data_IF_899463539782
#
_entry.id   IF_899463539782
#
_cell.length_a   1.000
_cell.length_b   1.000
_cell.length_c   1.000
_cell.angle_alpha   90.00
_cell.angle_beta   90.00
_cell.angle_gamma   90.00
#
_symmetry.space_group_name_H-M   'P 1'
#
loop_
_entity.id
_entity.type
_entity.pdbx_description
1 polymer ?
#
# COMPACT_ATOMS: atom_id res chain seq x y z
N UNK A 1 55.17 -68.69 -25.45
CA UNK A 1 55.19 -67.99 -23.94
C UNK A 1 54.66 -66.68 -23.94
N UNK A 2 53.20 -66.33 -24.45
CA UNK A 2 52.63 -66.24 -22.76
C UNK A 2 52.74 -65.06 -22.39
N UNK A 3 51.31 -64.01 -21.89
CA UNK A 3 49.67 -64.41 -22.07
C UNK A 3 49.14 -62.81 -21.45
N UNK A 4 47.94 -62.46 -21.60
CA UNK A 4 47.04 -61.63 -21.01
C UNK A 4 47.22 -60.47 -21.46
N UNK A 5 45.98 -59.68 -22.12
CA UNK A 5 44.55 -59.39 -22.31
C UNK A 5 44.36 -58.03 -21.55
N UNK A 6 43.54 -57.65 -22.09
CA UNK A 6 42.13 -56.60 -21.77
C UNK A 6 42.43 -55.68 -20.14
N UNK A 7 42.60 -54.44 -19.72
CA UNK A 7 41.01 -53.91 -19.53
C UNK A 7 41.09 -52.60 -20.38
N UNK A 8 39.43 -52.79 -20.19
CA UNK A 8 38.19 -52.08 -20.92
C UNK A 8 37.93 -50.97 -19.92
N UNK A 9 38.45 -49.95 -20.45
CA UNK A 9 37.85 -48.55 -19.24
C UNK A 9 36.42 -48.34 -19.72
N UNK A 10 35.48 -48.96 -18.68
CA UNK A 10 33.59 -48.05 -18.29
C UNK A 10 33.94 -46.89 -18.19
N UNK A 11 32.30 -46.52 -18.42
CA UNK A 11 31.82 -45.07 -18.07
C UNK A 11 31.92 -44.06 -17.00
N UNK A 12 32.41 -43.12 -16.75
CA UNK A 12 32.19 -42.49 -15.69
C UNK A 12 31.01 -41.71 -15.20
N UNK A 13 29.91 -42.10 -15.83
CA UNK A 13 28.50 -41.99 -15.73
C UNK A 13 28.04 -41.85 -14.45
N UNK A 14 28.16 -42.96 -13.69
CA UNK A 14 27.35 -43.54 -12.84
C UNK A 14 27.58 -42.72 -11.02
N UNK A 15 28.86 -41.71 -11.22
CA UNK A 15 29.07 -41.19 -10.14
C UNK A 15 28.47 -39.99 -10.01
N UNK A 16 28.39 -39.07 -11.43
CA UNK A 16 27.64 -37.82 -11.56
C UNK A 16 26.22 -38.02 -11.37
N UNK A 17 25.10 -38.77 -11.57
CA UNK A 17 24.33 -38.87 -10.75
C UNK A 17 24.16 -39.26 -9.79
N UNK A 18 24.74 -39.67 -9.14
CA UNK A 18 24.45 -39.69 -7.28
C UNK A 18 24.64 -38.45 -7.12
N UNK A 19 25.94 -38.02 -7.73
CA UNK A 19 25.51 -36.24 -6.83
C UNK A 19 25.01 -35.13 -6.86
N UNK A 20 24.10 -35.44 -8.08
CA UNK A 20 22.80 -34.83 -8.39
C UNK A 20 21.67 -34.93 -8.23
N UNK A 21 21.06 -36.55 -7.09
CA UNK A 21 20.18 -37.02 -6.30
C UNK A 21 20.08 -36.64 -5.00
N UNK A 22 21.72 -36.44 -4.32
CA UNK A 22 22.10 -35.59 -3.10
C UNK A 22 21.55 -34.19 -3.04
N UNK A 23 21.70 -33.34 -3.76
CA UNK A 23 21.84 -31.88 -3.65
C UNK A 23 20.33 -31.69 -4.14
N UNK A 24 19.49 -32.50 -4.83
CA UNK A 24 17.88 -32.29 -4.42
C UNK A 24 17.28 -32.47 -3.30
N UNK A 25 17.59 -33.38 -3.15
CA UNK A 25 17.44 -34.12 -1.34
C UNK A 25 17.36 -32.94 -0.40
N UNK A 26 18.63 -32.20 -0.67
CA UNK A 26 19.34 -30.97 0.56
C UNK A 26 18.56 -30.09 -0.06
N UNK A 27 17.76 -29.63 -1.08
CA UNK A 27 16.96 -28.29 -1.57
C UNK A 27 15.21 -29.05 -1.08
N UNK A 28 14.96 -30.04 -0.85
CA UNK A 28 13.69 -30.18 -0.48
C UNK A 28 13.41 -30.41 1.14
N UNK A 29 14.69 -30.30 1.73
CA UNK A 29 14.87 -30.42 2.81
C UNK A 29 14.81 -28.84 3.61
N UNK A 30 14.96 -28.31 2.99
CA UNK A 30 15.42 -26.52 3.05
C UNK A 30 13.82 -26.12 3.24
N UNK A 31 12.95 -26.43 2.26
CA UNK A 31 12.00 -25.83 1.75
C UNK A 31 11.15 -26.51 3.24
N UNK A 32 11.02 -27.35 3.25
CA UNK A 32 10.54 -28.36 4.68
C UNK A 32 10.35 -27.35 6.21
N UNK A 33 11.70 -26.41 6.19
CA UNK A 33 11.88 -26.18 7.29
C UNK A 33 11.93 -25.10 7.55
N UNK A 34 11.31 -23.89 6.83
CA UNK A 34 11.21 -22.85 6.63
C UNK A 34 9.34 -22.41 6.88
N UNK A 35 8.79 -23.57 6.55
CA UNK A 35 6.78 -23.92 6.71
C UNK A 35 6.58 -24.14 8.14
N UNK A 36 6.97 -24.54 8.65
CA UNK A 36 6.62 -25.30 9.88
C UNK A 36 6.92 -24.13 11.05
N UNK A 37 7.62 -23.00 11.14
CA UNK A 37 7.55 -21.73 12.15
C UNK A 37 7.12 -20.68 12.17
N UNK A 38 5.82 -20.37 13.35
CA UNK A 38 5.14 -19.68 13.64
C UNK A 38 3.78 -19.00 13.21
N UNK A 39 3.11 -19.80 13.98
CA UNK A 39 1.35 -19.62 14.40
C UNK A 39 1.55 -19.35 15.97
N UNK A 40 1.71 -18.39 16.51
CA UNK A 40 1.42 -18.32 17.98
C UNK A 40 1.63 -16.38 18.35
N UNK A 41 0.68 -16.07 18.16
CA UNK A 41 0.83 -14.76 19.05
C UNK A 41 -0.71 -14.38 19.07
N UNK A 42 -1.86 -14.93 19.45
CA UNK A 42 -2.58 -14.77 20.85
C UNK A 42 -2.82 -13.23 20.63
N UNK A 43 -3.79 -12.73 20.88
CA UNK A 43 -4.79 -11.19 21.10
C UNK A 43 -4.62 -11.46 22.45
N UNK A 44 -4.02 -10.39 23.33
CA UNK A 44 -4.04 -9.66 24.41
C UNK A 44 -4.50 -8.45 24.13
N UNK A 45 -5.96 -7.66 24.70
CA UNK A 45 -6.11 -6.43 24.55
C UNK A 45 -5.74 -6.29 26.24
N UNK A 46 -4.93 -5.58 26.94
CA UNK A 46 -5.23 -5.28 27.95
C UNK A 46 -5.28 -3.71 28.41
N UNK A 47 -6.41 -3.64 28.67
CA UNK A 47 -6.45 -1.89 29.13
C UNK A 47 -5.78 -1.75 30.09
N UNK A 48 -5.34 -0.37 29.95
CA UNK A 48 -4.43 -0.05 31.80
C UNK A 48 -5.16 1.37 31.60
N UNK A 49 -5.86 1.60 32.39
CA UNK A 49 -6.40 3.28 32.73
C UNK A 49 -5.03 3.45 34.14
N UNK A 50 -5.48 4.66 34.67
CA UNK A 50 -4.75 5.42 35.48
C UNK A 50 -2.99 6.10 35.11
N UNK A 51 -3.15 7.15 35.64
CA UNK A 51 -3.42 7.73 36.09
C UNK A 51 -2.63 9.84 36.07
N UNK A 52 -3.43 10.08 36.74
CA UNK A 52 -3.07 12.13 36.96
C UNK A 52 -1.63 12.02 37.64
N UNK A 53 -1.05 12.73 36.86
CA UNK A 53 -0.17 13.75 37.95
C UNK A 53 -0.02 15.50 37.26
N UNK A 54 -0.57 16.23 38.33
CA UNK A 54 -0.94 17.71 38.23
C UNK A 54 0.35 18.18 37.95
N UNK A 55 0.62 19.10 37.52
CA UNK A 55 1.63 20.31 37.56
C UNK A 55 0.58 21.44 37.16
N UNK A 56 0.51 22.38 38.06
CA UNK A 56 0.05 24.00 38.29
C UNK A 56 0.50 24.92 37.55
N UNK A 57 0.16 25.64 37.06
CA UNK A 57 0.76 27.05 37.30
C UNK A 57 -0.30 27.92 35.97
N UNK A 58 -1.17 28.59 37.37
CA UNK A 58 -1.91 30.06 37.81
C UNK A 58 -0.86 30.66 37.28
N UNK A 59 -1.42 31.79 36.32
CA UNK A 59 -1.52 32.79 35.89
C UNK A 59 -2.58 33.63 35.28
N UNK A 60 -3.32 34.47 36.12
CA UNK A 60 -4.28 35.33 35.93
C UNK A 60 -5.11 36.13 34.73
N UNK A 61 -6.32 35.87 34.98
CA UNK A 61 -7.26 36.81 34.04
C UNK A 61 -7.04 38.31 33.93
N UNK A 62 -6.38 39.20 32.75
CA UNK A 62 -6.79 40.56 32.70
C UNK A 62 -8.04 40.54 31.19
N UNK A 63 -8.83 41.08 31.07
CA UNK A 63 -9.85 41.29 30.06
C UNK A 63 -10.13 40.74 28.73
N UNK A 64 -12.06 41.10 29.21
CA UNK A 64 -13.15 40.45 28.01
C UNK A 64 -12.95 41.59 26.94
N UNK A 65 -13.82 41.35 25.86
CA UNK A 65 -14.24 41.37 24.97
C UNK A 65 -13.21 42.23 23.94
N UNK A 66 -13.12 41.21 22.78
CA UNK A 66 -13.89 41.80 21.15
C UNK A 66 -14.16 40.53 20.60
N UNK A 67 -15.79 40.58 20.51
CA UNK A 67 -15.99 40.27 18.91
C UNK A 67 -16.03 40.14 17.96
N UNK A 68 -15.20 39.22 17.05
CA UNK A 68 -14.87 39.21 15.94
C UNK A 68 -15.46 38.26 15.00
N UNK A 69 -16.71 37.87 14.96
CA UNK A 69 -17.31 37.20 13.67
C UNK A 69 -15.95 36.89 12.37
N UNK A 70 -15.34 35.93 12.59
CA UNK A 70 -14.54 35.68 11.45
C UNK A 70 -15.08 34.69 11.04
N UNK A 71 -15.92 34.62 9.73
CA UNK A 71 -16.34 33.37 8.85
C UNK A 71 -16.62 31.77 8.84
N UNK A 72 -17.78 31.97 9.36
CA UNK A 72 -18.86 31.07 9.42
C UNK A 72 -19.81 30.92 7.98
N UNK A 73 -19.50 32.06 7.27
CA UNK A 73 -20.27 32.75 6.17
C UNK A 73 -19.70 32.52 4.72
N UNK A 74 -18.25 31.84 4.57
CA UNK A 74 -18.28 31.06 3.51
C UNK A 74 -18.49 29.61 3.00
N UNK A 75 -19.76 29.27 3.46
CA UNK A 75 -20.51 28.30 3.16
C UNK A 75 -21.60 28.36 2.18
N UNK A 76 -20.96 28.87 0.99
CA UNK A 76 -21.55 29.59 0.28
C UNK A 76 -21.79 28.24 -1.00
N UNK A 77 -23.29 28.29 -0.63
CA UNK A 77 -23.57 27.63 -1.82
C UNK A 77 -23.50 27.11 -2.71
N UNK A 78 -22.16 26.64 -3.24
CA UNK A 78 -22.01 25.95 -4.63
C UNK A 78 -23.20 24.44 -4.78
N UNK A 79 -24.46 24.68 -4.67
CA UNK A 79 -25.04 23.60 -5.11
C UNK A 79 -24.66 23.05 -6.20
N UNK A 80 -23.55 22.98 -7.19
CA UNK A 80 -22.98 22.29 -8.42
C UNK A 80 -24.07 20.74 -7.96
N UNK A 81 -24.69 20.75 -9.24
CA UNK A 81 -25.63 19.37 -9.48
C UNK A 81 -24.74 18.45 -9.73
N UNK A 82 -23.13 18.67 -9.51
CA UNK A 82 -22.51 17.65 -10.27
C UNK A 82 -22.19 16.89 -8.76
N UNK A 83 -22.34 15.73 -8.98
CA UNK A 83 -21.66 14.08 -8.26
C UNK A 83 -20.34 14.97 -7.31
N UNK A 84 -20.13 14.69 -6.08
CA UNK A 84 -18.96 14.88 -5.63
C UNK A 84 -17.90 13.91 -6.08
N UNK A 85 -16.21 14.19 -5.94
CA UNK A 85 -15.72 12.69 -6.54
C UNK A 85 -15.73 11.60 -5.33
N UNK A 86 -16.26 11.68 -3.97
CA UNK A 86 -16.51 11.04 -2.97
C UNK A 86 -17.50 10.16 -3.37
N UNK A 87 -18.30 10.75 -4.02
CA UNK A 87 -19.26 9.87 -5.25
C UNK A 87 -19.29 8.97 -6.39
N UNK A 88 -18.32 9.97 -7.13
CA UNK A 88 -18.18 9.28 -8.65
C UNK A 88 -17.27 8.34 -8.73
N UNK A 89 -16.37 8.43 -7.38
CA UNK A 89 -15.57 7.36 -7.54
C UNK A 89 -15.62 6.27 -7.38
N UNK A 90 -16.80 5.83 -6.04
CA UNK A 90 -17.11 4.44 -6.13
C UNK A 90 -17.73 3.73 -7.20
N UNK A 91 -17.18 2.15 -6.99
CA UNK A 91 -17.11 1.39 -8.14
C UNK A 91 -16.30 0.72 -8.53
N UNK A 92 -15.75 -0.22 -9.31
CA UNK A 92 -14.71 -0.65 -10.60
C UNK A 92 -14.34 -0.13 -11.14
N UNK A 93 -12.69 -0.07 -11.50
CA UNK A 93 -12.07 0.61 -12.18
C UNK A 93 -10.82 0.08 -12.72
N UNK A 94 -10.44 -0.04 -14.05
CA UNK A 94 -9.87 -0.78 -14.69
C UNK A 94 -8.29 0.09 -15.14
N UNK A 95 -7.18 -0.11 -14.57
CA UNK A 95 -6.29 0.07 -15.12
C UNK A 95 -5.96 0.37 -16.43
N UNK A 96 -5.86 1.54 -17.01
CA UNK A 96 -5.92 2.07 -18.33
C UNK A 96 -4.38 2.06 -18.95
N UNK A 97 -3.69 3.04 -18.24
CA UNK A 97 -2.28 3.20 -18.12
C UNK A 97 -1.21 3.98 -17.16
N UNK A 98 -0.18 3.51 -17.24
CA UNK A 98 0.64 4.09 -15.56
C UNK A 98 1.75 5.08 -16.15
N UNK A 99 2.49 5.63 -15.79
CA UNK A 99 3.50 6.71 -15.88
C UNK A 99 4.56 6.45 -14.84
N UNK A 100 5.68 6.56 -14.80
CA UNK A 100 7.02 6.66 -14.06
C UNK A 100 6.25 5.91 -12.33
N UNK A 101 6.00 4.62 -13.07
CA UNK A 101 5.94 3.74 -11.85
C UNK A 101 7.38 2.57 -11.82
N UNK A 102 7.88 2.34 -12.52
CA UNK A 102 8.79 1.50 -12.14
C UNK A 102 10.19 2.37 -11.78
N UNK A 103 10.72 3.85 -12.00
CA UNK A 103 11.34 4.62 -10.99
C UNK A 103 10.63 5.02 -9.47
N UNK A 104 9.12 4.82 -9.53
CA UNK A 104 8.62 4.95 -8.32
C UNK A 104 9.11 3.70 -7.22
N UNK A 105 8.73 2.69 -7.84
CA UNK A 105 8.69 1.36 -6.92
C UNK A 105 10.75 1.06 -6.79
N UNK A 106 11.28 1.41 -7.75
CA UNK A 106 12.72 1.96 -7.38
C UNK A 106 13.13 2.64 -6.48
N UNK A 107 12.41 3.55 -6.15
CA UNK A 107 12.57 4.96 -5.04
C UNK A 107 12.08 4.39 -3.64
N UNK A 108 11.25 3.31 -3.65
CA UNK A 108 10.70 2.72 -2.58
C UNK A 108 11.48 1.64 -1.57
N UNK A 109 12.70 1.26 -2.63
CA UNK A 109 13.94 0.52 -1.59
C UNK A 109 13.39 -0.02 -1.30
N UNK A 110 12.00 -1.12 -1.46
CA UNK A 110 11.34 -2.19 -0.91
C UNK A 110 12.45 -3.48 -1.04
N UNK A 111 12.12 -4.72 -0.96
CA UNK A 111 12.57 -6.15 -1.08
C UNK A 111 12.25 -6.73 -2.43
N UNK A 112 13.81 -6.78 -3.18
CA UNK A 112 14.09 -7.32 -4.33
C UNK A 112 12.64 -7.39 -5.30
N UNK A 113 12.09 -8.67 -5.02
CA UNK A 113 10.89 -9.74 -5.12
C UNK A 113 9.76 -8.63 -5.65
N UNK A 114 9.74 -8.15 -4.25
CA UNK A 114 8.80 -6.98 -4.66
C UNK A 114 9.04 -5.93 -5.62
N UNK A 115 10.33 -5.21 -5.65
CA UNK A 115 10.49 -4.59 -6.81
C UNK A 115 10.16 -5.00 -8.01
N UNK A 116 10.59 -6.61 -8.87
CA UNK A 116 10.09 -6.92 -9.84
C UNK A 116 8.64 -7.25 -9.81
N UNK A 117 7.88 -7.52 -9.24
CA UNK A 117 6.23 -7.74 -9.39
C UNK A 117 5.88 -6.46 -9.00
N UNK A 118 5.96 -5.30 -8.53
CA UNK A 118 5.04 -4.24 -8.12
C UNK A 118 5.12 -3.45 -9.51
N UNK A 119 6.72 -3.24 -10.35
CA UNK A 119 6.86 -2.68 -11.63
C UNK A 119 6.01 -3.06 -12.52
N UNK A 120 6.07 -4.67 -12.61
CA UNK A 120 4.68 -5.54 -13.67
C UNK A 120 3.59 -5.26 -13.51
N UNK A 121 3.17 -5.10 -12.04
CA UNK A 121 1.62 -5.55 -11.58
C UNK A 121 0.76 -4.13 -12.82
N UNK A 122 -0.56 -4.82 -13.24
CA UNK A 122 -1.77 -3.94 -13.65
C UNK A 122 -2.33 -4.33 -12.70
N UNK A 123 -3.47 -2.99 -11.50
CA UNK A 123 -4.03 -3.44 -10.26
C UNK A 123 -5.50 -2.97 -11.29
N UNK A 124 -6.38 -3.62 -11.09
CA UNK A 124 -7.93 -2.81 -10.73
C UNK A 124 -8.23 -2.39 -9.87
N UNK A 125 -8.96 -1.03 -9.30
CA UNK A 125 -9.55 -0.65 -8.10
C UNK A 125 -10.59 -0.40 -7.86
N UNK A 126 -11.10 -0.97 -6.89
CA UNK A 126 -12.71 -0.80 -6.66
C UNK A 126 -12.50 0.05 -5.42
N UNK A 127 -13.43 1.18 -5.16
CA UNK A 127 -13.73 1.86 -3.85
C UNK A 127 -15.00 2.20 -3.75
N UNK A 128 -15.58 1.13 -2.27
CA UNK A 128 -17.25 0.77 -1.58
C UNK A 128 -17.07 2.11 -0.44
N UNK A 129 -18.24 2.85 -0.38
CA UNK A 129 -18.02 3.48 0.85
C UNK A 129 -18.72 2.75 2.05
N UNK A 130 -18.42 2.54 2.94
CA UNK A 130 -18.34 1.47 3.96
C UNK A 130 -18.75 1.93 5.25
N UNK A 131 -18.82 3.52 5.47
CA UNK A 131 -19.65 4.18 6.22
C UNK A 131 -19.28 6.13 5.73
N UNK A 132 -20.05 6.82 6.46
CA UNK A 132 -19.79 8.25 6.25
C UNK A 132 -17.84 7.86 6.23
N UNK A 133 -17.58 9.03 5.42
CA UNK A 133 -16.74 9.31 4.82
C UNK A 133 -15.23 8.22 5.54
N UNK A 134 -15.89 7.21 5.19
CA UNK A 134 -15.04 6.01 5.22
C UNK A 134 -15.57 4.58 4.17
N UNK A 135 -14.14 4.90 3.44
CA UNK A 135 -14.14 4.10 2.11
C UNK A 135 -13.04 2.86 1.99
N UNK A 136 -13.63 1.86 1.87
CA UNK A 136 -12.95 0.14 1.07
C UNK A 136 -11.67 0.60 0.01
N UNK A 137 -10.62 0.20 0.11
CA UNK A 137 -10.34 0.80 -1.37
C UNK A 137 -9.41 -1.02 -2.07
N UNK A 138 -10.09 -1.78 -2.83
CA UNK A 138 -9.40 -2.87 -3.14
C UNK A 138 -8.75 -2.94 -4.17
N UNK A 139 -7.59 -3.29 -4.13
CA UNK A 139 -6.75 -3.35 -5.43
C UNK A 139 -6.58 -4.81 -5.99
N UNK A 140 -6.96 -5.03 -7.00
CA UNK A 140 -7.26 -6.85 -7.91
C UNK A 140 -6.01 -6.75 -8.59
N UNK A 141 -5.29 -7.70 -8.45
CA UNK A 141 -3.99 -7.77 -8.88
C UNK A 141 -4.12 -9.57 -9.21
N UNK A 142 -3.48 -10.17 -10.91
CA UNK A 142 -3.95 -10.94 -10.96
C UNK A 142 -2.95 -12.22 -10.43
N UNK A 143 -2.33 -11.91 -9.32
CA UNK A 143 -1.33 -13.13 -9.07
C UNK A 143 -1.53 -13.71 -7.84
N UNK A 144 -2.00 -12.31 -6.65
CA UNK A 144 -2.12 -12.51 -5.33
C UNK A 144 -3.68 -12.18 -4.85
N UNK A 145 -4.34 -13.07 -3.62
CA UNK A 145 -5.98 -12.37 -3.12
C UNK A 145 -5.98 -10.55 -3.37
N UNK A 146 -6.98 -10.11 -3.63
CA UNK A 146 -7.34 -8.51 -3.32
C UNK A 146 -6.35 -7.89 -2.26
N UNK A 147 -5.40 -6.76 -2.02
CA UNK A 147 -5.41 -5.68 -1.30
C UNK A 147 -6.40 -5.25 -0.89
N UNK A 148 -6.83 -5.20 0.44
CA UNK A 148 -7.60 -3.99 0.56
C UNK A 148 -6.65 -3.45 2.00
N UNK A 149 -7.18 -1.94 1.10
CA UNK A 149 -6.61 -0.39 2.25
C UNK A 149 -7.42 0.11 2.65
N UNK A 150 -8.06 0.82 4.32
CA UNK A 150 -9.05 1.69 4.37
C UNK A 150 -8.45 3.06 3.81
N UNK A 151 -9.45 4.07 3.69
CA UNK A 151 -9.19 5.46 3.41
C UNK A 151 -10.24 6.04 3.85
N UNK A 152 -9.89 6.63 5.10
CA UNK A 152 -10.38 7.30 6.12
C UNK A 152 -10.55 9.31 5.52
N UNK A 153 -11.32 9.81 6.01
CA UNK A 153 -11.74 10.82 5.42
C UNK A 153 -11.65 11.90 6.66
N UNK A 154 -12.53 11.27 7.77
CA UNK A 154 -12.75 11.53 9.30
C UNK A 154 -11.45 11.06 10.53
N UNK A 155 -10.88 10.98 10.34
CA UNK A 155 -9.39 10.43 10.67
C UNK A 155 -8.52 10.08 10.65
N UNK A 156 -7.20 10.04 11.22
CA UNK A 156 -5.94 9.25 10.35
C UNK A 156 -6.04 8.15 10.78
N UNK A 157 -5.24 7.19 10.15
CA UNK A 157 -5.54 5.64 10.29
C UNK A 157 -3.98 4.90 9.99
N UNK A 158 -4.26 3.68 11.01
CA UNK A 158 -2.65 3.04 10.58
C UNK A 158 -3.05 1.94 9.80
N UNK A 159 -2.32 1.49 8.48
CA UNK A 159 -2.46 0.54 7.76
C UNK A 159 -0.45 0.03 7.58
N UNK A 160 -0.46 -1.13 6.92
CA UNK A 160 0.69 -1.74 6.38
C UNK A 160 0.75 -1.21 5.19
N UNK A 161 1.74 -0.79 4.35
CA UNK A 161 2.26 -0.35 2.84
C UNK A 161 2.60 -1.89 2.16
N UNK A 162 2.60 -2.15 1.25
CA UNK A 162 2.90 -2.91 0.48
C UNK A 162 3.99 -3.72 0.99
N UNK A 163 5.05 -3.23 1.40
CA UNK A 163 6.54 -3.47 1.85
C UNK A 163 6.22 -4.28 3.39
N UNK A 164 5.15 -3.81 3.99
CA UNK A 164 4.63 -4.46 5.49
C UNK A 164 5.09 -3.70 6.18
N UNK A 165 5.35 -2.55 6.25
CA UNK A 165 5.78 -1.17 7.20
C UNK A 165 4.74 -0.79 7.37
N UNK A 166 4.04 -0.39 9.01
CA UNK A 166 3.73 0.31 9.13
C UNK A 166 3.72 1.76 8.87
N UNK A 167 2.53 2.17 8.60
CA UNK A 167 2.39 3.66 8.30
C UNK A 167 1.19 4.35 8.43
N UNK A 168 1.29 5.54 8.65
CA UNK A 168 -0.20 6.34 8.69
C UNK A 168 -0.58 7.39 8.35
N UNK A 169 -1.84 7.29 7.43
CA UNK A 169 -1.98 8.31 6.78
C UNK A 169 -3.14 9.15 7.26
N UNK A 170 -3.43 10.38 6.38
CA UNK A 170 -4.24 11.29 6.62
C UNK A 170 -4.86 11.49 5.19
N UNK A 171 -6.13 11.56 4.99
CA UNK A 171 -6.77 11.94 4.05
C UNK A 171 -7.71 12.91 3.78
N UNK A 172 -7.85 13.87 3.04
CA UNK A 172 -8.80 14.91 3.20
C UNK A 172 -9.24 15.69 1.68
N UNK A 173 -10.88 15.96 1.70
CA UNK A 173 -11.60 16.33 0.67
C UNK A 173 -11.07 17.63 0.61
N UNK A 174 -10.62 18.04 -0.59
CA UNK A 174 -10.23 19.49 -1.38
C UNK A 174 -11.09 20.28 -2.06
N UNK A 175 -12.21 20.76 -1.88
CA UNK A 175 -13.37 21.29 -2.16
C UNK A 175 -13.08 22.01 -4.07
N UNK A 176 -11.67 22.80 -3.63
CA UNK A 176 -11.34 24.16 -4.87
C UNK A 176 -10.84 22.86 -5.85
N UNK A 177 -10.62 22.04 -5.54
CA UNK A 177 -10.05 20.57 -6.54
C UNK A 177 -11.04 19.88 -7.03
N UNK A 178 -11.58 19.78 -6.43
CA UNK A 178 -12.67 18.30 -6.01
C UNK A 178 -11.92 17.12 -6.13
N UNK A 179 -10.60 16.99 -5.18
CA UNK A 179 -10.35 15.41 -5.24
C UNK A 179 -9.98 15.03 -3.94
N UNK A 180 -9.58 13.69 -3.74
CA UNK A 180 -8.90 13.43 -2.45
C UNK A 180 -7.38 13.57 -2.47
N UNK A 181 -6.63 14.14 -1.45
CA UNK A 181 -5.34 14.14 -1.17
C UNK A 181 -4.96 13.21 0.20
N UNK A 182 -4.12 12.57 0.20
CA UNK A 182 -3.97 12.17 0.88
C UNK A 182 -2.78 11.98 1.44
N UNK A 183 -2.01 12.17 2.46
CA UNK A 183 -0.56 12.14 3.20
C UNK A 183 -0.16 10.93 4.34
N UNK A 184 0.44 10.26 3.84
CA UNK A 184 1.01 8.80 4.31
C UNK A 184 2.46 9.20 5.11
N UNK A 185 3.01 8.82 6.19
CA UNK A 185 4.07 9.00 7.01
C UNK A 185 4.41 7.46 7.44
N UNK A 186 5.81 7.31 7.48
CA UNK A 186 6.36 6.14 7.88
C UNK A 186 6.91 5.42 6.69
N UNK A 187 7.32 4.18 6.98
CA UNK A 187 8.14 2.90 6.79
C UNK A 187 9.63 3.65 6.14
N UNK A 188 10.23 3.07 4.84
CA UNK A 188 11.51 3.19 4.35
C UNK A 188 11.44 3.90 3.15
N UNK A 189 9.80 4.49 2.33
CA UNK A 189 9.56 5.57 1.42
C UNK A 189 9.83 6.59 1.73
N UNK A 190 9.74 7.50 2.77
CA UNK A 190 9.57 8.64 3.28
C UNK A 190 7.67 9.07 3.53
N UNK A 191 7.63 10.18 3.31
CA UNK A 191 6.75 10.81 3.41
C UNK A 191 5.89 10.37 2.10
N UNK A 192 5.18 10.13 1.58
CA UNK A 192 3.98 9.73 0.49
C UNK A 192 3.03 10.55 0.28
N UNK A 193 2.54 11.75 -0.67
CA UNK A 193 1.04 11.96 -0.95
C UNK A 193 0.94 11.31 -2.35
N UNK A 194 -0.68 11.08 -2.08
CA UNK A 194 -1.39 10.35 -3.21
C UNK A 194 -2.63 11.37 -3.61
N UNK A 195 -2.57 11.83 -4.86
CA UNK A 195 -3.82 12.85 -5.41
C UNK A 195 -4.98 12.11 -6.48
N UNK A 196 -6.06 11.56 -5.94
CA UNK A 196 -7.12 11.24 -6.47
C UNK A 196 -8.24 11.98 -7.08
N UNK A 197 -8.23 12.06 -8.01
CA UNK A 197 -9.36 13.09 -9.10
C UNK A 197 -9.99 11.98 -9.86
N UNK A 198 -11.05 12.73 -10.42
CA UNK A 198 -11.54 12.14 -11.70
C UNK A 198 -11.59 12.89 -12.49
N UNK A 199 -11.36 13.05 -14.05
CA UNK A 199 -10.99 14.07 -15.27
C UNK A 199 -11.28 13.50 -16.45
N UNK A 200 -12.54 14.13 -17.35
CA UNK A 200 -13.18 13.40 -17.89
C UNK A 200 -12.87 11.78 -18.14
N UNK A 201 -13.76 11.51 -17.04
CA UNK A 201 -14.82 9.89 -16.76
C UNK A 201 -13.40 9.31 -16.29
N UNK A 202 -12.01 9.19 -16.55
CA UNK A 202 -11.33 8.63 -15.78
C UNK A 202 -10.75 8.92 -14.34
N UNK A 203 -10.34 7.85 -13.83
CA UNK A 203 -9.61 8.08 -12.26
C UNK A 203 -8.54 8.15 -12.33
N UNK A 204 -7.89 8.95 -11.95
CA UNK A 204 -6.51 9.40 -12.16
C UNK A 204 -5.77 9.53 -10.32
N UNK A 205 -4.76 8.65 -10.25
CA UNK A 205 -4.10 8.81 -8.75
C UNK A 205 -2.78 8.54 -9.37
N UNK A 206 -2.25 9.92 -8.58
CA UNK A 206 -1.42 10.69 -8.66
C UNK A 206 -0.11 10.32 -7.17
N UNK A 207 0.82 9.81 -7.52
CA UNK A 207 1.50 9.54 -6.22
C UNK A 207 2.77 10.33 -6.00
N UNK A 208 3.84 10.53 -5.09
CA UNK A 208 4.59 11.26 -4.60
C UNK A 208 5.30 11.05 -3.60
N UNK A 209 6.81 10.63 -3.87
CA UNK A 209 8.00 10.61 -2.54
C UNK A 209 8.35 11.63 -2.28
N UNK A 210 8.17 12.63 -1.50
CA UNK A 210 8.40 13.95 -1.13
C UNK A 210 9.90 13.75 -0.63
N UNK A 211 10.43 13.36 0.00
CA UNK A 211 12.54 13.41 -0.21
C UNK A 211 12.67 12.79 -1.03
N UNK A 212 11.90 11.98 -1.77
CA UNK A 212 12.77 10.94 -3.13
C UNK A 212 12.80 12.31 -4.44
N UNK A 213 11.40 13.38 -4.01
CA UNK A 213 10.96 14.24 -4.95
C UNK A 213 10.77 13.05 -7.09
N UNK A 214 10.12 11.61 -5.86
CA UNK A 214 9.76 10.74 -7.29
C UNK A 214 7.92 10.99 -7.35
N UNK A 215 7.55 11.40 -8.69
CA UNK A 215 5.87 10.62 -8.58
C UNK A 215 5.77 9.19 -9.45
N UNK A 216 4.91 8.97 -9.68
CA UNK A 216 3.78 7.98 -10.72
C UNK A 216 2.69 8.76 -10.77
N UNK A 217 1.54 8.22 -11.78
CA UNK A 217 0.62 8.22 -12.13
C UNK A 217 -0.09 7.14 -12.79
N UNK A 218 -1.29 6.84 -12.34
CA UNK A 218 -2.20 5.01 -12.85
C UNK A 218 -3.39 6.37 -13.27
N UNK A 219 -3.72 5.91 -14.59
CA UNK A 219 -4.99 6.58 -15.09
C UNK A 219 -6.46 5.14 -15.38
N UNK A 220 -6.90 5.10 -14.56
CA UNK A 220 -7.83 4.05 -14.31
C UNK A 220 -9.41 4.09 -15.48
N UNK A 221 -9.54 3.29 -15.99
CA UNK A 221 -11.44 3.84 -16.80
C UNK A 221 -12.40 3.12 -16.14
N UNK A 222 -13.78 3.28 -16.14
CA UNK A 222 -14.74 2.74 -15.28
C UNK A 222 -15.27 1.57 -15.95
N UNK A 223 -14.55 0.32 -14.59
CA UNK A 223 -15.01 -0.97 -15.75
C UNK A 223 -16.30 -1.30 -16.01
N UNK A 224 -16.58 -1.46 -16.74
CA UNK A 224 -18.28 -1.72 -16.96
C UNK A 224 -18.17 -3.41 -16.81
N UNK A 225 -19.40 -3.70 -16.30
CA UNK A 225 -19.89 -5.38 -16.15
C UNK A 225 -19.85 -5.80 -17.39
N UNK A 226 -19.40 -6.63 -17.97
CA UNK A 226 -19.61 -7.72 -19.09
C UNK A 226 -19.91 -8.77 -18.82
#
# INVERSE_FOLDING_TARGET
MSDLESQRTEPSTQKRQKCLKLSIISLVCLALACLGGSFAYANTSSVQESTAVEHSHDYGQIAEDQSNNFEEDQLTRHTNNYPTIMEEMIGRWQEKSKSNVPEYIDAEEGPYFYQIFAKKMKADIEYEMVAKNVFRSTFYVSWMPPLKYPLRLDMPYEHENPTGDAVVSEARFRVEFNDIFVVTKGGHEGTTTTRIQIVNEDLILTSTMLEKNVLCERVYTRKTTE
#
